data_IF_774795277840
#
_entry.id   IF_774795277840
#
_cell.length_a   1.000
_cell.length_b   1.000
_cell.length_c   1.000
_cell.angle_alpha   90.00
_cell.angle_beta   90.00
_cell.angle_gamma   90.00
#
_symmetry.space_group_name_H-M   'P 1'
#
loop_
_entity.id
_entity.type
_entity.pdbx_description
1 polymer ?
#
# COMPACT_ATOMS: atom_id res chain seq x y z
N UNK A 1 8.44 -15.53 -6.22
CA UNK A 1 9.62 -13.80 -6.19
C UNK A 1 8.13 -13.65 -5.20
N UNK A 2 9.23 -12.70 -4.35
CA UNK A 2 8.42 -12.64 -2.71
C UNK A 2 6.79 -11.47 -2.86
N UNK A 3 7.37 -10.74 -3.80
CA UNK A 3 6.00 -9.83 -3.87
C UNK A 3 5.28 -9.46 -4.81
N UNK A 4 3.79 -9.57 -5.18
CA UNK A 4 3.21 -8.92 -6.49
C UNK A 4 2.26 -7.57 -5.80
N UNK A 5 2.36 -6.16 -6.24
CA UNK A 5 1.83 -5.04 -5.62
C UNK A 5 0.68 -5.01 -7.12
N UNK A 6 -0.94 -4.62 -6.84
CA UNK A 6 -1.40 -4.13 -8.26
C UNK A 6 -2.17 -2.80 -7.29
N UNK A 7 -1.90 -1.85 -8.62
CA UNK A 7 -2.91 -0.27 -8.30
C UNK A 7 -1.99 0.32 -9.53
N UNK A 8 -2.05 1.41 -8.97
CA UNK A 8 -1.98 2.81 -9.63
C UNK A 8 -0.30 3.56 -9.11
N UNK A 9 -0.02 3.74 -9.99
CA UNK A 9 1.47 4.03 -10.56
C UNK A 9 0.58 5.68 -11.37
N UNK A 10 1.60 7.16 -10.67
CA UNK A 10 1.07 8.44 -10.36
C UNK A 10 2.10 9.39 -10.48
N UNK A 11 1.96 10.53 -10.67
CA UNK A 11 2.64 11.60 -10.24
C UNK A 11 1.76 12.53 -9.18
N UNK A 12 1.84 12.89 -8.22
CA UNK A 12 1.75 13.70 -7.28
C UNK A 12 1.59 15.12 -7.22
N UNK A 13 1.40 15.94 -8.12
CA UNK A 13 1.71 17.49 -8.31
C UNK A 13 1.36 18.52 -7.37
N UNK A 14 2.51 18.91 -6.62
CA UNK A 14 2.20 20.31 -6.23
C UNK A 14 3.00 20.69 -6.42
N UNK A 15 2.25 22.60 -6.41
CA UNK A 15 2.83 23.65 -6.70
C UNK A 15 3.94 23.57 -8.10
N UNK A 16 3.64 22.81 -8.89
CA UNK A 16 4.44 22.58 -10.30
C UNK A 16 5.21 21.52 -9.98
N UNK A 17 5.87 21.00 -8.68
CA UNK A 17 6.52 19.82 -8.19
C UNK A 17 5.87 18.74 -8.80
N UNK A 18 6.46 17.68 -9.20
CA UNK A 18 5.98 16.76 -9.51
C UNK A 18 6.97 15.23 -8.47
N UNK A 19 6.56 14.42 -7.75
CA UNK A 19 7.04 13.26 -7.35
C UNK A 19 6.12 11.71 -7.56
N UNK A 20 7.15 10.88 -7.74
CA UNK A 20 6.37 9.63 -8.44
C UNK A 20 5.81 8.84 -6.80
N UNK A 21 4.38 8.47 -7.17
CA UNK A 21 3.70 7.60 -5.89
C UNK A 21 2.59 6.86 -6.31
N UNK A 22 1.78 6.34 -5.78
CA UNK A 22 0.57 5.52 -6.03
C UNK A 22 1.02 4.94 -4.75
N UNK A 23 0.42 4.07 -3.86
CA UNK A 23 0.14 3.68 -2.70
C UNK A 23 1.03 2.08 -3.15
N UNK A 24 0.35 1.51 -3.92
CA UNK A 24 1.15 -0.06 -4.44
C UNK A 24 2.78 0.61 -5.26
N UNK A 25 2.91 1.10 -5.33
CA UNK A 25 3.96 1.67 -5.73
C UNK A 25 5.13 2.15 -4.46
N UNK A 26 4.99 2.50 -3.65
CA UNK A 26 5.11 3.01 -2.78
C UNK A 26 5.76 1.80 -1.89
N UNK A 27 4.50 0.88 -1.53
CA UNK A 27 4.66 -0.05 -1.16
C UNK A 27 6.17 -1.43 -1.76
N UNK A 28 5.70 -1.19 -3.04
CA UNK A 28 6.74 -1.89 -3.65
C UNK A 28 8.24 -1.51 -4.21
N UNK A 29 8.24 -0.12 -3.93
CA UNK A 29 9.76 0.93 -3.42
C UNK A 29 10.02 0.60 -2.44
N UNK A 30 9.91 0.09 -1.64
CA UNK A 30 9.88 0.10 0.17
C UNK A 30 10.30 -1.49 0.50
N UNK A 31 9.26 -2.05 0.10
CA UNK A 31 10.30 -3.88 -0.21
C UNK A 31 11.38 -3.79 -0.93
N UNK A 32 11.33 -3.60 -2.38
CA UNK A 32 12.57 -3.19 -3.02
C UNK A 32 13.80 -3.24 -2.90
N UNK A 33 13.95 -1.55 -1.93
CA UNK A 33 15.31 -0.86 -0.78
C UNK A 33 15.29 -2.20 0.80
N UNK A 34 14.18 -2.87 0.99
CA UNK A 34 14.66 -4.14 2.12
C UNK A 34 15.02 -5.08 1.60
N UNK A 35 15.86 -5.21 0.28
CA UNK A 35 16.24 -6.04 -0.50
C UNK A 35 15.33 -7.71 -0.82
N UNK A 36 14.18 -7.50 -0.71
CA UNK A 36 13.13 -8.14 -1.51
C UNK A 36 12.84 -8.09 -3.10
N UNK A 37 12.80 -9.04 -3.74
CA UNK A 37 12.31 -9.50 -5.22
C UNK A 37 11.06 -9.13 -5.86
N UNK A 38 10.09 -8.45 -6.47
CA UNK A 38 8.98 -8.44 -6.96
C UNK A 38 8.56 -6.96 -8.35
N UNK A 39 7.41 -7.24 -8.29
CA UNK A 39 7.40 -6.38 -9.31
C UNK A 39 5.20 -5.68 -8.96
N UNK A 40 5.29 -4.74 -9.81
CA UNK A 40 4.03 -4.24 -9.68
C UNK A 40 3.22 -4.30 -11.36
N UNK A 41 2.00 -4.86 -11.21
CA UNK A 41 0.97 -4.99 -11.80
C UNK A 41 0.32 -3.34 -12.01
N UNK A 42 0.40 -2.94 -13.22
CA UNK A 42 -0.05 -1.56 -13.19
C UNK A 42 0.04 -0.83 -14.64
N UNK A 43 -0.17 0.51 -14.91
CA UNK A 43 -0.26 0.87 -16.71
C UNK A 43 0.24 2.32 -16.69
N UNK A 44 1.71 2.62 -17.35
CA UNK A 44 1.28 3.86 -17.43
C UNK A 44 1.52 4.46 -18.72
N UNK A 45 1.06 5.76 -19.26
CA UNK A 45 1.03 6.43 -20.45
C UNK A 45 2.57 5.71 -21.54
N UNK A 46 2.41 6.17 -22.61
CA UNK A 46 2.93 6.44 -23.77
C UNK A 46 3.43 7.69 -23.76
N UNK A 47 3.88 8.07 -22.50
CA UNK A 47 4.07 9.96 -22.26
C UNK A 47 5.76 9.82 -21.39
N UNK A 48 5.78 11.52 -21.52
CA UNK A 48 6.80 11.62 -20.52
C UNK A 48 7.16 10.79 -19.62
N UNK A 49 5.67 11.41 -18.53
CA UNK A 49 5.82 11.10 -17.04
C UNK A 49 5.23 9.20 -17.04
N UNK A 50 5.22 8.41 -17.45
CA UNK A 50 5.42 6.75 -18.28
C UNK A 50 6.79 6.70 -18.58
N UNK A 51 7.71 7.45 -19.21
CA UNK A 51 9.28 6.98 -19.09
C UNK A 51 9.76 7.15 -18.00
N UNK A 52 9.42 8.32 -17.23
CA UNK A 52 10.21 9.07 -16.24
C UNK A 52 9.72 7.70 -15.26
N UNK A 53 8.53 7.49 -14.60
CA UNK A 53 7.85 6.21 -13.88
C UNK A 53 8.65 5.04 -14.46
N UNK A 54 9.19 4.32 -15.32
CA UNK A 54 9.43 3.25 -16.16
C UNK A 54 11.45 3.66 -15.62
N UNK A 55 11.89 4.60 -15.69
CA UNK A 55 13.04 4.35 -15.28
C UNK A 55 13.67 4.63 -14.00
N UNK A 56 12.54 5.32 -13.29
CA UNK A 56 12.40 5.68 -11.74
C UNK A 56 12.15 3.94 -11.57
N UNK A 57 11.36 3.35 -11.32
CA UNK A 57 11.03 2.06 -10.92
C UNK A 57 12.22 0.86 -11.33
N UNK A 58 12.83 0.83 -12.63
CA UNK A 58 13.96 0.43 -12.39
C UNK A 58 14.99 0.50 -11.90
N UNK A 59 15.38 1.59 -11.09
CA UNK A 59 16.16 2.31 -10.76
C UNK A 59 16.44 2.04 -9.18
N UNK A 60 15.02 1.65 -8.64
CA UNK A 60 14.66 1.26 -7.19
C UNK A 60 15.03 -0.40 -7.20
N UNK A 61 14.60 -0.68 -8.30
CA UNK A 61 15.10 -2.61 -8.32
C UNK A 61 13.85 -3.10 -8.44
N UNK A 62 13.21 -3.04 -8.68
CA UNK A 62 11.34 -3.34 -8.94
C UNK A 62 11.50 -3.71 -10.67
N UNK A 63 10.73 -5.01 -10.46
CA UNK A 63 11.05 -5.73 -11.87
C UNK A 63 9.78 -4.53 -12.66
N UNK A 64 10.12 -4.14 -13.80
CA UNK A 64 9.08 -3.61 -14.35
C UNK A 64 8.15 -4.43 -15.48
N UNK A 65 8.75 -5.94 -15.59
CA UNK A 65 7.87 -6.31 -16.40
C UNK A 65 6.63 -6.87 -16.74
N UNK A 66 5.64 -6.47 -15.78
CA UNK A 66 4.06 -6.63 -15.17
C UNK A 66 3.92 -5.11 -15.60
N UNK A 67 4.26 -4.15 -16.08
CA UNK A 67 3.62 -2.94 -16.24
C UNK A 67 3.37 -2.96 -18.05
N UNK A 68 2.34 -2.03 -18.31
CA UNK A 68 1.98 -1.94 -19.49
C UNK A 68 2.05 -0.66 -19.71
N UNK A 69 2.13 -0.77 -20.82
CA UNK A 69 2.42 0.80 -21.33
C UNK A 69 0.71 1.13 -22.33
N UNK A 70 0.22 2.09 -21.99
CA UNK A 70 -1.18 2.60 -22.30
C UNK A 70 -1.22 3.61 -23.21
N UNK A 71 -2.28 4.12 -23.99
CA UNK A 71 -2.56 4.97 -24.83
C UNK A 71 -2.97 6.13 -24.15
N UNK A 72 -3.45 5.97 -22.82
CA UNK A 72 -4.03 6.87 -21.75
C UNK A 72 -2.97 7.64 -21.04
N UNK A 73 -3.34 8.94 -20.45
CA UNK A 73 -2.38 9.57 -20.25
C UNK A 73 -1.97 8.23 -19.05
N UNK A 74 -0.49 9.07 -18.80
CA UNK A 74 0.17 8.81 -17.10
C UNK A 74 -0.63 9.30 -16.01
N UNK A 75 -1.14 8.94 -14.87
CA UNK A 75 -1.90 8.69 -13.88
C UNK A 75 -1.09 10.00 -13.16
N UNK A 76 -2.17 10.83 -12.71
CA UNK A 76 -2.33 12.42 -11.95
C UNK A 76 -2.72 12.38 -10.99
N UNK A 77 -2.20 12.92 -9.79
CA UNK A 77 -3.03 13.36 -8.37
C UNK A 77 -2.38 15.13 -8.26
N UNK A 78 -3.54 16.05 -8.56
CA UNK A 78 -2.94 17.17 -8.50
C UNK A 78 -3.48 17.49 -7.17
N UNK A 79 -2.51 17.55 -6.31
CA UNK A 79 -2.73 18.01 -4.82
C UNK A 79 -3.07 19.82 -4.58
N UNK A 80 -3.77 20.45 -3.84
CA UNK A 80 -4.41 21.55 -3.66
C UNK A 80 -4.18 21.52 -1.93
N UNK A 81 -3.29 22.64 -1.23
CA UNK A 81 -3.75 22.87 0.03
C UNK A 81 -4.99 23.64 0.55
N UNK A 82 -6.08 23.37 1.13
CA UNK A 82 -7.19 23.92 1.57
C UNK A 82 -6.86 23.44 3.27
N UNK A 83 -7.02 24.60 3.64
CA UNK A 83 -6.84 25.15 5.29
C UNK A 83 -6.22 23.69 6.20
N UNK A 84 -5.18 23.91 5.37
CA UNK A 84 -4.08 22.83 5.98
C UNK A 84 -3.94 21.44 5.49
N UNK A 85 -5.61 20.93 5.32
CA UNK A 85 -5.15 19.18 4.52
C UNK A 85 -5.01 19.50 3.22
N UNK A 86 -4.53 18.26 2.86
CA UNK A 86 -4.45 18.05 1.33
C UNK A 86 -5.55 17.77 0.38
N UNK A 87 -6.06 18.12 -0.60
CA UNK A 87 -6.95 17.32 -1.31
C UNK A 87 -6.84 16.95 -2.97
N UNK A 88 -6.61 16.02 -2.58
CA UNK A 88 -6.41 15.09 -4.20
C UNK A 88 -7.16 14.91 -5.37
N UNK A 89 -7.18 15.80 -6.56
CA UNK A 89 -8.11 15.70 -7.80
C UNK A 89 -6.81 14.44 -8.65
N UNK A 90 -7.46 13.64 -8.68
CA UNK A 90 -7.16 12.14 -9.95
C UNK A 90 -7.50 12.13 -11.36
N UNK A 91 -6.95 12.65 -12.50
CA UNK A 91 -6.98 12.82 -14.05
C UNK A 91 -8.43 11.46 -13.91
N UNK A 92 -9.32 11.69 -14.66
CA UNK A 92 -9.87 10.07 -14.70
C UNK A 92 -9.42 9.36 -16.31
N UNK A 93 -10.09 7.60 -16.77
CA UNK A 93 -9.84 7.46 -17.44
C UNK A 93 -7.92 7.55 -17.80
N UNK A 94 -7.42 7.47 -16.81
CA UNK A 94 -6.25 7.35 -16.37
C UNK A 94 -5.18 5.95 -16.92
N UNK A 95 -3.84 5.81 -17.37
CA UNK A 95 -3.07 4.46 -17.52
C UNK A 95 -3.71 3.71 -16.76
N UNK A 96 -3.78 3.67 -15.26
CA UNK A 96 -4.04 2.95 -14.30
C UNK A 96 -4.98 2.46 -14.17
N UNK A 97 -6.05 2.97 -14.68
CA UNK A 97 -7.55 2.41 -14.58
C UNK A 97 -7.74 1.31 -15.93
N UNK A 98 -6.54 1.38 -16.63
CA UNK A 98 -6.50 0.72 -17.48
C UNK A 98 -5.93 -0.27 -17.66
N UNK A 99 -5.40 -1.10 -16.28
CA UNK A 99 -4.56 -2.35 -16.10
C UNK A 99 -5.15 -3.32 -17.10
N UNK A 100 -4.25 -4.24 -18.05
CA UNK A 100 -4.61 -5.22 -18.45
C UNK A 100 -4.05 -6.38 -18.08
N UNK A 101 -4.56 -7.35 -17.77
CA UNK A 101 -3.92 -9.05 -17.42
C UNK A 101 -2.72 -8.74 -18.07
N UNK A 102 -1.64 -9.15 -17.03
CA UNK A 102 -0.19 -9.41 -17.63
C UNK A 102 -0.29 -11.17 -18.19
N UNK A 103 0.55 -11.40 -19.32
CA UNK A 103 0.92 -12.65 -20.06
C UNK A 103 1.36 -13.52 -19.03
N UNK A 104 2.53 -13.08 -18.20
CA UNK A 104 3.46 -13.80 -17.71
C UNK A 104 3.27 -13.26 -15.92
N UNK A 105 1.87 -13.68 -15.81
CA UNK A 105 1.90 -13.51 -13.93
C UNK A 105 2.45 -14.76 -13.69
N UNK A 106 3.09 -14.56 -12.12
CA UNK A 106 3.77 -15.52 -11.17
C UNK A 106 2.67 -16.76 -11.09
N UNK A 107 3.23 -17.80 -10.81
CA UNK A 107 2.04 -18.93 -10.13
C UNK A 107 2.06 -18.34 -9.08
N UNK A 108 2.98 -18.69 -8.37
CA UNK A 108 3.65 -18.50 -6.73
C UNK A 108 4.35 -16.89 -6.39
N UNK A 109 3.53 -16.46 -5.45
CA UNK A 109 4.41 -14.75 -4.49
C UNK A 109 4.29 -15.43 -2.87
N UNK A 110 4.77 -14.25 -3.12
CA UNK A 110 5.18 -14.52 -1.13
C UNK A 110 3.71 -14.05 -0.36
N UNK A 111 3.45 -12.18 -1.14
CA UNK A 111 2.61 -11.47 -0.96
C UNK A 111 1.88 -10.95 -2.27
N UNK A 112 0.90 -10.82 -2.25
CA UNK A 112 -0.08 -9.82 -3.20
C UNK A 112 -0.36 -8.58 -2.19
N UNK A 113 -0.24 -7.67 -2.57
CA UNK A 113 -0.60 -6.18 -1.83
C UNK A 113 -1.79 -5.61 -2.98
N UNK A 114 -3.05 -4.78 -2.88
CA UNK A 114 -3.63 -4.08 -3.85
C UNK A 114 -4.72 -3.06 -2.44
N UNK A 115 -4.72 -2.24 -3.02
CA UNK A 115 -5.60 -0.95 -2.38
C UNK A 115 -7.33 -1.01 -2.96
N UNK A 116 -8.06 0.20 -2.75
CA UNK A 116 -9.27 0.37 -3.34
C UNK A 116 -9.13 1.12 -4.89
N UNK A 117 -8.16 2.00 -5.13
CA UNK A 117 -8.17 3.32 -5.78
C UNK A 117 -8.45 2.57 -7.19
N UNK A 118 -7.31 1.53 -7.87
CA UNK A 118 -7.78 1.33 -9.14
C UNK A 118 -8.28 0.86 -9.19
N UNK A 119 -9.08 0.08 -8.31
CA UNK A 119 -10.81 -0.71 -8.79
C UNK A 119 -12.08 0.24 -9.09
N UNK A 120 -11.55 1.25 -9.13
CA UNK A 120 -12.34 2.57 -9.79
C UNK A 120 -13.12 2.09 -11.08
N UNK A 121 -11.88 1.66 -11.58
CA UNK A 121 -12.68 1.41 -13.05
C UNK A 121 -12.68 0.00 -12.72
N UNK A 122 -13.59 -0.58 -14.02
CA UNK A 122 -13.92 -1.86 -14.05
C UNK A 122 -13.29 -3.10 -14.59
N UNK A 123 -12.47 -2.13 -15.57
CA UNK A 123 -11.32 -2.88 -16.10
C UNK A 123 -9.62 -3.74 -15.27
N UNK A 124 -9.41 -2.36 -14.57
CA UNK A 124 -8.83 -2.97 -13.61
C UNK A 124 -8.94 -3.93 -12.59
N UNK A 125 -10.33 -3.47 -12.36
CA UNK A 125 -10.97 -4.47 -11.11
C UNK A 125 -10.94 -5.89 -11.64
N UNK A 126 -11.39 -6.01 -12.90
CA UNK A 126 -11.36 -7.32 -13.63
C UNK A 126 -10.18 -8.22 -13.08
N UNK A 127 -8.94 -6.99 -13.67
CA UNK A 127 -7.27 -7.57 -14.06
C UNK A 127 -6.81 -8.18 -12.66
N UNK A 128 -7.16 -7.18 -11.44
CA UNK A 128 -7.31 -7.74 -9.90
C UNK A 128 -7.88 -9.17 -9.63
N UNK A 129 -9.25 -9.09 -9.89
CA UNK A 129 -9.83 -10.49 -9.63
C UNK A 129 -9.40 -11.87 -10.22
N UNK A 130 -8.71 -11.50 -11.64
CA UNK A 130 -8.14 -12.71 -12.35
C UNK A 130 -6.74 -13.14 -11.58
N UNK A 131 -5.67 -11.90 -11.20
CA UNK A 131 -4.75 -11.79 -10.63
C UNK A 131 -5.02 -13.30 -9.18
N UNK A 132 -6.08 -12.36 -8.13
CA UNK A 132 -5.92 -13.16 -7.25
C UNK A 132 -6.55 -14.99 -7.36
N UNK A 133 -7.23 -15.06 -8.61
CA UNK A 133 -7.50 -15.89 -9.15
C UNK A 133 -6.42 -17.29 -9.89
N UNK A 134 -5.67 -16.48 -9.78
CA UNK A 134 -4.73 -17.16 -10.80
C UNK A 134 -3.21 -17.44 -10.20
N UNK A 135 -2.87 -16.39 -8.92
CA UNK A 135 -1.59 -16.66 -8.51
C UNK A 135 -2.12 -16.68 -7.00
N UNK A 136 -1.18 -17.86 -6.85
CA UNK A 136 -1.13 -18.11 -5.10
C UNK A 136 -0.66 -17.88 -4.38
N UNK A 137 -0.76 -16.85 -3.30
CA UNK A 137 0.23 -15.88 -2.42
C UNK A 137 -0.16 -16.67 -0.86
N UNK A 138 1.24 -16.92 -0.18
CA UNK A 138 1.13 -16.74 0.95
C UNK A 138 -0.15 -15.78 1.87
N UNK A 139 -0.04 -14.53 1.41
CA UNK A 139 -0.43 -13.48 1.87
C UNK A 139 -1.04 -12.68 1.18
N UNK A 140 -2.01 -12.32 1.10
CA UNK A 140 -3.25 -10.78 0.13
C UNK A 140 -3.90 -10.31 1.31
N UNK A 141 -2.75 -9.14 1.17
CA UNK A 141 -2.73 -7.92 1.72
C UNK A 141 -3.75 -6.99 1.00
N UNK A 142 -4.43 -6.63 1.49
CA UNK A 142 -5.35 -5.55 1.59
C UNK A 142 -5.67 -4.04 2.08
N UNK A 143 -5.03 -3.12 2.05
CA UNK A 143 -4.76 -1.69 2.24
C UNK A 143 -6.46 -0.72 1.53
N UNK A 144 -7.11 -0.61 2.69
CA UNK A 144 -7.96 -0.14 2.00
C UNK A 144 -8.04 0.99 1.19
N UNK A 145 -7.39 2.07 2.26
CA UNK A 145 -6.16 3.33 1.43
C UNK A 145 -8.12 3.98 1.24
N UNK A 146 -9.00 4.68 1.42
CA UNK A 146 -9.93 4.85 0.93
C UNK A 146 -9.66 6.07 0.22
N UNK A 147 -10.20 7.02 -0.91
CA UNK A 147 -9.84 8.01 -1.32
C UNK A 147 -11.42 8.86 -2.36
N UNK A 148 -11.79 9.79 -1.30
CA UNK A 148 -12.90 10.64 -1.94
C UNK A 148 -14.15 9.71 -2.15
N UNK A 149 -14.66 9.28 -3.47
CA UNK A 149 -15.64 8.40 -3.26
C UNK A 149 -15.34 7.25 -4.20
N UNK A 150 -14.04 6.91 -4.22
CA UNK A 150 -13.71 5.94 -5.68
C UNK A 150 -13.56 4.78 -4.74
N UNK A 151 -14.43 4.34 -4.11
CA UNK A 151 -14.65 3.11 -3.68
C UNK A 151 -16.46 2.70 -3.56
N UNK A 152 -16.64 1.84 -2.96
CA UNK A 152 -18.05 1.16 -2.96
C UNK A 152 -18.20 -0.53 -1.41
N UNK A 153 -19.34 -0.81 -1.64
CA UNK A 153 -19.38 -1.13 -0.63
C UNK A 153 -19.56 -2.79 -1.70
N UNK A 154 -19.02 -2.94 -3.06
CA UNK A 154 -18.93 -4.22 -3.57
C UNK A 154 -17.37 -4.09 -3.34
N UNK A 155 -16.64 -3.39 -4.23
CA UNK A 155 -15.10 -3.18 -3.87
C UNK A 155 -14.71 -3.13 -2.51
N UNK A 156 -15.00 -3.00 -1.52
CA UNK A 156 -14.57 -3.33 -0.19
C UNK A 156 -14.92 -4.30 0.49
N UNK A 157 -16.05 -4.95 -0.05
CA UNK A 157 -16.84 -6.51 0.57
C UNK A 157 -15.71 -8.10 -0.41
N UNK A 158 -15.95 -7.63 -1.78
CA UNK A 158 -14.61 -7.97 -2.05
C UNK A 158 -13.57 -8.60 -1.61
N UNK A 159 -12.42 -7.28 -1.39
CA UNK A 159 -11.36 -7.19 -0.68
C UNK A 159 -11.62 -8.08 0.42
N UNK A 160 -12.32 -7.77 1.38
CA UNK A 160 -12.52 -8.75 2.57
C UNK A 160 -12.23 -10.08 2.04
N UNK A 161 -13.26 -10.11 1.62
CA UNK A 161 -13.24 -11.50 1.26
C UNK A 161 -11.73 -12.70 0.73
N UNK A 162 -11.17 -11.52 0.08
CA UNK A 162 -9.47 -11.91 -0.20
C UNK A 162 -8.58 -11.88 0.66
N UNK A 163 -8.90 -10.84 1.67
CA UNK A 163 -7.56 -10.63 2.09
C UNK A 163 -7.12 -11.94 3.20
N UNK A 164 -5.89 -11.80 3.72
CA UNK A 164 -5.51 -12.48 4.66
C UNK A 164 -4.75 -11.63 5.74
N UNK A 165 -4.92 -10.35 5.19
CA UNK A 165 -3.99 -9.06 6.02
C UNK A 165 -5.02 -7.75 5.45
N UNK A 166 -5.47 -7.38 6.96
CA UNK A 166 -6.06 -6.04 6.20
C UNK A 166 -5.47 -4.73 7.39
N UNK A 167 -5.71 -3.92 6.22
CA UNK A 167 -4.83 -2.58 7.05
C UNK A 167 -6.17 -1.56 6.67
N UNK A 168 -6.21 -0.94 7.79
CA UNK A 168 -7.33 0.68 7.77
C UNK A 168 -6.49 1.66 8.37
N UNK A 169 -6.79 2.65 8.18
CA UNK A 169 -6.61 3.85 9.49
C UNK A 169 -7.61 4.22 10.47
N UNK A 170 -7.23 4.62 11.35
CA UNK A 170 -8.65 4.84 12.22
C UNK A 170 -10.16 5.78 11.70
N UNK A 171 -9.82 6.66 10.61
CA UNK A 171 -10.91 7.60 9.90
C UNK A 171 -11.57 6.72 9.17
N UNK A 172 -11.15 5.03 8.78
CA UNK A 172 -11.31 4.07 7.98
C UNK A 172 -12.28 3.14 8.78
N UNK A 173 -12.27 3.34 9.67
CA UNK A 173 -12.73 2.08 10.49
C UNK A 173 -14.41 2.44 10.65
N UNK A 174 -15.17 2.92 11.17
CA UNK A 174 -16.04 3.47 11.35
C UNK A 174 -16.94 3.52 9.86
N UNK A 175 -16.42 3.99 8.36
CA UNK A 175 -16.26 4.08 7.27
C UNK A 175 -16.84 2.70 6.89
N UNK A 176 -16.04 2.18 6.86
CA UNK A 176 -16.10 0.36 6.81
C UNK A 176 -17.41 -0.26 7.72
N UNK A 177 -17.52 -0.03 9.03
CA UNK A 177 -18.59 -0.34 9.73
C UNK A 177 -19.77 -0.45 8.80
N UNK A 178 -19.83 1.22 8.73
CA UNK A 178 -21.08 1.81 8.03
C UNK A 178 -21.26 0.78 6.36
N UNK A 179 -20.71 0.84 6.23
CA UNK A 179 -20.56 -0.31 4.79
C UNK A 179 -21.03 -1.59 4.96
N UNK A 180 -20.69 -1.95 5.92
CA UNK A 180 -21.04 -3.60 6.27
C UNK A 180 -21.91 -3.68 7.48
N UNK A 181 -22.46 -2.29 7.89
CA UNK A 181 -23.90 -2.85 9.01
C UNK A 181 -22.94 -2.93 10.40
N UNK A 182 -22.24 -3.09 10.55
CA UNK A 182 -21.44 -3.28 11.88
C UNK A 182 -21.94 -1.94 13.00
N UNK A 183 -21.85 -1.93 14.39
CA UNK A 183 -22.63 -1.28 15.63
C UNK A 183 -21.57 -0.81 15.97
N UNK A 184 -20.39 -1.31 16.36
CA UNK A 184 -19.21 -0.67 17.42
C UNK A 184 -19.31 0.41 17.30
N UNK A 185 -18.48 1.16 18.46
CA UNK A 185 -18.24 2.34 18.08
C UNK A 185 -16.40 2.67 19.17
N UNK A 186 -15.79 1.22 19.14
CA UNK A 186 -14.56 0.81 19.93
C UNK A 186 -14.10 0.57 18.30
N UNK A 187 -12.96 1.24 17.90
CA UNK A 187 -11.64 0.80 16.45
C UNK A 187 -11.82 -0.87 17.09
N UNK A 188 -11.26 -1.46 18.20
CA UNK A 188 -10.75 -2.44 18.72
C UNK A 188 -11.56 -3.89 18.35
N UNK A 189 -12.75 -3.31 18.51
CA UNK A 189 -14.00 -4.19 18.63
C UNK A 189 -14.27 -4.15 17.31
N UNK A 190 -14.71 -3.01 16.29
CA UNK A 190 -15.05 -2.63 15.14
C UNK A 190 -14.09 -3.85 14.40
N UNK A 191 -12.88 -3.59 14.78
CA UNK A 191 -11.73 -4.53 13.96
C UNK A 191 -11.91 -5.80 13.77
N UNK A 192 -11.96 -6.51 15.46
CA UNK A 192 -12.65 -7.78 15.67
C UNK A 192 -13.69 -8.36 14.77
N UNK A 193 -14.91 -7.69 14.79
CA UNK A 193 -15.56 -8.08 14.27
C UNK A 193 -15.49 -7.79 12.92
N UNK A 194 -14.89 -6.89 11.81
CA UNK A 194 -14.57 -7.22 11.15
C UNK A 194 -13.94 -8.47 10.51
N UNK A 195 -12.32 -9.09 11.44
CA UNK A 195 -11.50 -10.19 11.29
C UNK A 195 -12.40 -11.65 11.64
N UNK A 196 -13.75 -11.12 12.40
CA UNK A 196 -14.23 -12.35 12.33
C UNK A 196 -15.48 -12.74 10.88
N UNK A 197 -15.91 -11.47 10.59
CA UNK A 197 -17.05 -11.97 9.67
C UNK A 197 -16.60 -12.37 8.22
N UNK A 198 -14.99 -11.99 7.77
CA UNK A 198 -14.54 -12.23 6.53
C UNK A 198 -13.34 -12.96 7.02
N UNK A 199 -13.28 -14.00 8.50
CA UNK A 199 -12.26 -14.55 8.56
C UNK A 199 -10.93 -14.04 8.24
N UNK A 200 -10.27 -12.76 8.76
CA UNK A 200 -9.25 -12.41 8.32
C UNK A 200 -8.46 -12.74 9.65
N UNK A 201 -7.15 -13.15 9.35
CA UNK A 201 -6.34 -13.60 10.61
C UNK A 201 -5.54 -12.46 11.08
N UNK A 202 -5.44 -11.61 10.11
CA UNK A 202 -4.46 -10.24 10.61
C UNK A 202 -5.15 -9.08 10.22
N UNK A 203 -5.65 -8.07 11.35
CA UNK A 203 -5.80 -6.50 10.95
C UNK A 203 -4.91 -5.71 11.31
N UNK A 204 -4.56 -4.68 10.84
CA UNK A 204 -3.85 -3.88 11.14
C UNK A 204 -4.10 -2.20 11.16
N UNK A 205 -4.48 -1.74 12.43
CA UNK A 205 -4.74 -0.34 12.56
C UNK A 205 -3.93 0.88 12.47
N UNK A 206 -3.51 2.10 11.60
CA UNK A 206 -2.58 2.52 11.84
C UNK A 206 -3.78 3.48 12.57
N UNK A 207 -3.07 4.84 13.57
CA UNK A 207 -3.80 5.98 14.12
C UNK A 207 -2.86 7.03 14.26
N UNK A 208 -2.24 7.67 13.28
CA UNK A 208 -1.95 8.39 13.47
C UNK A 208 -0.55 8.49 13.92
N UNK A 209 -0.63 9.96 14.47
CA UNK A 209 0.59 10.40 15.73
C UNK A 209 0.53 9.50 16.92
N UNK A 210 -0.81 8.67 17.05
CA UNK A 210 -0.79 7.55 18.13
C UNK A 210 0.03 6.16 17.67
N UNK A 211 0.28 6.29 16.75
CA UNK A 211 1.44 4.93 16.01
C UNK A 211 0.21 3.80 15.33
N UNK A 212 0.74 2.74 15.45
CA UNK A 212 -0.36 1.41 14.85
C UNK A 212 -0.40 0.46 15.92
N UNK A 213 -1.51 -0.41 15.54
CA UNK A 213 -1.58 -1.75 16.16
C UNK A 213 -2.09 -2.68 15.25
N UNK A 214 -1.71 -3.88 15.61
CA UNK A 214 -2.28 -5.40 14.90
C UNK A 214 -3.29 -6.36 15.93
N UNK A 215 -3.91 -6.23 15.18
CA UNK A 215 -4.65 -7.78 15.81
C UNK A 215 -4.28 -8.92 15.25
N UNK A 216 -3.98 -9.91 15.65
CA UNK A 216 -3.85 -11.68 15.52
C UNK A 216 -3.78 -12.38 16.62
N UNK A 217 -4.67 -13.53 16.39
CA UNK A 217 -5.08 -14.51 17.13
C UNK A 217 -5.57 -14.46 18.65
N UNK A 218 -6.31 -13.68 17.83
CA UNK A 218 -7.06 -13.04 19.29
C UNK A 218 -6.95 -12.16 20.40
N UNK A 219 -5.64 -11.32 19.91
CA UNK A 219 -4.93 -10.73 20.81
C UNK A 219 -3.95 -9.10 19.55
N UNK A 220 -4.14 -8.30 20.73
CA UNK A 220 -3.72 -6.64 20.28
C UNK A 220 -1.89 -6.39 20.62
N UNK A 221 -1.26 -6.03 19.72
CA UNK A 221 -0.22 -5.88 19.72
C UNK A 221 -0.66 -4.35 19.11
N UNK A 222 0.27 -3.48 19.90
CA UNK A 222 0.57 -2.11 19.88
C UNK A 222 1.32 -1.51 19.89
N UNK A 223 2.10 -0.25 19.63
CA UNK A 223 2.78 0.26 19.49
C UNK A 223 2.77 1.98 19.55
N UNK A 224 2.88 3.12 19.75
CA UNK A 224 3.22 4.40 19.42
C UNK A 224 4.31 4.85 18.30
N UNK A 225 3.80 5.71 18.29
CA UNK A 225 4.38 6.71 16.75
C UNK A 225 5.90 6.84 17.74
N UNK A 226 7.20 6.89 16.96
CA UNK A 226 8.37 6.54 17.13
C UNK A 226 9.59 8.37 16.50
N UNK A 227 8.18 8.93 15.53
CA UNK A 227 8.84 10.54 14.82
C UNK A 227 8.90 11.29 15.55
N UNK A 228 10.20 11.55 15.87
CA UNK A 228 10.77 12.71 17.04
C UNK A 228 10.41 13.98 15.74
N UNK A 229 10.19 14.08 14.65
CA UNK A 229 10.21 15.18 13.73
C UNK A 229 8.81 14.57 12.37
N UNK A 230 8.04 15.58 12.31
CA UNK A 230 7.46 15.33 11.39
C UNK A 230 7.61 16.40 9.97
N UNK A 231 8.08 15.62 9.10
CA UNK A 231 8.22 16.67 7.62
C UNK A 231 6.93 16.90 6.55
N UNK A 232 7.34 15.15 6.69
CA UNK A 232 5.71 14.99 5.20
C UNK A 232 5.32 13.54 6.09
N UNK A 233 3.99 13.72 5.66
CA UNK A 233 3.25 12.68 6.55
C UNK A 233 2.97 11.61 4.90
N UNK A 234 3.26 11.63 3.81
CA UNK A 234 3.27 10.86 2.93
C UNK A 234 3.37 9.39 2.57
N UNK A 235 3.28 8.41 2.07
CA UNK A 235 3.62 7.21 2.18
C UNK A 235 4.08 6.63 3.49
N UNK A 236 3.61 7.42 4.99
CA UNK A 236 3.93 6.43 6.31
C UNK A 236 3.39 5.65 6.02
N UNK A 237 1.61 5.04 5.91
CA UNK A 237 1.17 4.04 6.21
C UNK A 237 1.65 2.57 4.80
N UNK A 238 2.02 3.25 3.96
CA UNK A 238 2.68 2.37 2.75
C UNK A 238 4.07 1.82 3.33
N UNK A 239 5.09 2.66 3.76
CA UNK A 239 6.35 2.30 4.49
C UNK A 239 6.31 1.19 5.53
N UNK A 240 5.29 1.18 6.77
CA UNK A 240 4.93 1.04 8.09
C UNK A 240 4.04 -0.81 6.92
N UNK A 241 3.47 -0.85 5.95
CA UNK A 241 2.97 -1.56 5.33
C UNK A 241 4.40 -2.75 4.50
N UNK A 242 5.02 -2.11 4.22
CA UNK A 242 6.19 -2.26 3.57
C UNK A 242 7.28 -3.15 4.52
N UNK A 243 7.35 -2.63 5.84
CA UNK A 243 8.23 -3.05 7.05
C UNK A 243 7.38 -4.39 7.22
N UNK A 244 6.01 -3.91 7.10
CA UNK A 244 5.32 -5.55 7.86
C UNK A 244 5.29 -6.93 6.69
N UNK A 245 5.10 -6.61 5.64
CA UNK A 245 5.54 -7.30 4.98
C UNK A 245 6.73 -8.28 4.88
N UNK A 246 7.74 -7.46 5.22
CA UNK A 246 8.95 -7.38 4.70
C UNK A 246 8.95 -8.46 5.84
N UNK A 247 8.66 -8.25 7.19
CA UNK A 247 9.13 -9.01 8.40
C UNK A 247 8.52 -10.29 8.48
N UNK A 248 6.97 -10.20 7.89
CA UNK A 248 6.13 -11.73 7.93
C UNK A 248 7.14 -12.70 6.29
N UNK A 249 7.67 -12.18 5.17
CA UNK A 249 8.47 -12.93 4.00
C UNK A 249 9.68 -13.81 4.59
N UNK A 250 10.63 -12.50 6.22
CA UNK A 250 11.52 -13.31 6.65
C UNK A 250 11.07 -14.45 7.88
N UNK A 251 9.30 -14.18 7.83
CA UNK A 251 9.31 -15.42 9.00
C UNK A 251 9.31 -14.93 10.39
N UNK A 252 9.63 -13.06 10.92
CA UNK A 252 9.42 -12.93 11.88
C UNK A 252 7.79 -12.77 12.44
N UNK A 253 7.87 -12.86 13.99
CA UNK A 253 6.52 -12.72 14.38
C UNK A 253 5.85 -11.43 14.49
N UNK A 254 4.44 -11.31 14.21
CA UNK A 254 3.99 -10.01 14.59
C UNK A 254 4.41 -8.55 15.15
N UNK A 255 4.50 -9.01 16.57
CA UNK A 255 4.96 -8.11 17.38
C UNK A 255 6.94 -7.31 16.68
N UNK A 256 7.55 -8.51 16.40
CA UNK A 256 8.57 -7.65 15.49
C UNK A 256 8.17 -6.86 14.40
N UNK A 257 7.28 -7.45 13.48
CA UNK A 257 6.75 -6.98 12.06
C UNK A 257 6.36 -5.41 12.26
N UNK A 258 5.47 -5.33 13.73
CA UNK A 258 4.95 -4.35 13.58
C UNK A 258 6.22 -3.33 13.96
N UNK A 259 6.86 -3.69 15.09
CA UNK A 259 8.45 -2.14 15.40
C UNK A 259 8.83 -2.19 13.67
N UNK A 260 9.27 -3.21 13.01
CA UNK A 260 10.02 -2.71 12.28
C UNK A 260 9.43 -2.03 11.18
N UNK A 261 8.42 -2.15 11.06
CA UNK A 261 7.51 -1.37 10.00
C UNK A 261 7.22 0.56 10.43
N UNK A 262 6.32 0.17 12.40
CA UNK A 262 6.72 1.53 12.92
C UNK A 262 8.05 2.62 12.44
N UNK A 263 9.40 1.64 12.83
CA UNK A 263 10.39 2.58 12.68
C UNK A 263 10.84 2.70 11.42
N UNK A 264 10.44 2.05 10.05
CA UNK A 264 10.55 2.65 8.65
C UNK A 264 9.62 3.65 8.66
N UNK A 265 8.61 3.68 8.76
CA UNK A 265 7.12 5.08 8.90
C UNK A 265 7.60 5.69 9.39
N UNK A 266 8.50 6.02 10.65
CA UNK A 266 9.03 7.20 11.64
C UNK A 266 9.97 7.75 10.94
N UNK A 267 10.59 6.87 9.90
CA UNK A 267 11.79 7.63 9.28
C UNK A 267 11.37 8.19 7.96
N UNK A 268 10.53 7.90 7.52
CA UNK A 268 9.65 8.10 6.22
C UNK A 268 9.20 9.62 6.90
N UNK A 269 8.42 9.43 7.58
CA UNK A 269 7.82 10.96 7.77
C UNK A 269 8.83 11.79 8.32
N UNK A 270 9.96 12.01 8.57
CA UNK A 270 10.81 12.25 9.00
C UNK A 270 11.55 13.88 7.83
N UNK A 271 11.38 12.93 6.45
CA UNK A 271 11.27 12.83 5.54
C UNK A 271 10.75 13.42 4.35
N UNK A 272 11.87 14.11 2.96
CA UNK A 272 10.31 14.96 2.21
C UNK A 272 9.98 13.26 1.12
N UNK A 273 8.46 13.30 0.87
CA UNK A 273 8.17 12.19 -0.16
C UNK A 273 7.89 11.00 0.26
N UNK A 274 7.02 10.03 -0.31
CA UNK A 274 6.91 8.65 0.25
C UNK A 274 7.99 7.50 -0.23
N UNK A 275 9.12 7.79 -0.72
CA UNK A 275 9.89 6.97 -1.25
C UNK A 275 11.37 7.73 -0.81
N UNK A 276 11.50 7.87 0.50
CA UNK A 276 12.99 8.84 0.99
C UNK A 276 14.41 7.87 0.22
N UNK A 277 15.38 8.45 0.03
CA UNK A 277 16.24 7.76 0.48
C UNK A 277 16.52 7.19 2.18
N UNK A 278 17.32 6.01 1.83
CA UNK A 278 17.18 5.57 3.73
C UNK A 278 18.75 6.34 4.20
N UNK A 279 19.21 6.65 4.93
CA UNK A 279 20.05 6.83 5.62
C UNK A 279 21.32 6.30 6.00
N UNK A 280 22.58 6.35 6.70
CA UNK A 280 23.32 5.11 7.33
C UNK A 280 22.37 4.41 8.67
N UNK A 281 21.63 5.49 9.19
CA UNK A 281 21.49 4.77 10.78
C UNK A 281 20.51 4.45 10.31
N UNK A 282 19.36 4.14 9.32
CA UNK A 282 17.89 3.39 8.73
C UNK A 282 18.67 2.01 8.45
N UNK A 283 19.67 2.63 8.00
CA UNK A 283 19.90 0.98 6.63
C UNK A 283 21.38 0.35 8.09
N UNK A 284 21.70 0.89 9.31
CA UNK A 284 22.42 0.13 10.28
C UNK A 284 21.62 -0.82 11.06
N UNK A 285 20.38 0.02 11.43
CA UNK A 285 19.46 -0.35 11.98
C UNK A 285 18.36 -1.53 11.39
N UNK A 286 18.45 -2.00 10.21
CA UNK A 286 17.77 -2.69 8.91
C UNK A 286 18.73 -3.71 8.72
N UNK A 287 20.23 -3.52 9.12
CA UNK A 287 21.38 -4.67 8.80
C UNK A 287 21.05 -5.29 10.16
N UNK A 288 21.34 -4.73 10.74
CA UNK A 288 21.29 -5.38 12.53
C UNK A 288 19.99 -6.53 12.54
N UNK A 289 18.89 -5.81 12.22
CA UNK A 289 17.45 -6.80 12.26
C UNK A 289 17.48 -7.62 11.08
N UNK A 290 18.68 -7.88 10.07
CA UNK A 290 18.82 -8.98 9.17
C UNK A 290 17.80 -8.53 7.36
N UNK A 291 17.69 -7.59 7.51
CA UNK A 291 16.75 -7.15 6.05
C UNK A 291 17.66 -6.76 4.56
N UNK A 292 19.28 -6.02 5.52
CA UNK A 292 19.95 -5.45 4.05
C UNK A 292 21.17 -6.78 4.40
N UNK A 293 22.40 -6.65 3.80
CA UNK A 293 23.58 -7.65 3.94
C UNK A 293 24.58 -6.73 3.80
#
# INVERSE_FOLDING_TARGET
>A
MDYLCFGEILFDILSGQRKLGGAPLNVAAHLAKLGFKGSIVSSVGDDDLGNEAITSIKKIGIDSSLISISSKETGRADITLKDGDADYIFNDDSAWDNIPKPKNLPKHVGVIYFGTLAQRSALSRKTLEEILSFTEAEEVFFDVNLRKQYYSREIIVEGLRKATILKMNEEEVPIIEDILGIKERDIDKASEEISRQYSIPTVIVTLGKNGAQIFRDGSWCKREAEAKRVVDTVGAGDSLSAGIIGSLLKGLGIKKALEIGSHIAAYVVSEEGAIPEYDEELRKYLFEEGFLA
#
